data_IF_482862315249
#
_entry.id   IF_482862315249
#
_cell.length_a   1.000
_cell.length_b   1.000
_cell.length_c   1.000
_cell.angle_alpha   90.00
_cell.angle_beta   90.00
_cell.angle_gamma   90.00
#
_symmetry.space_group_name_H-M   'P 1'
#
loop_
_entity.id
_entity.type
_entity.pdbx_description
1 polymer ?
#
# COMPACT_ATOMS: atom_id res chain seq x y z
N UNK A 1 27.80 -12.82 3.07
CA UNK A 1 27.32 -13.27 4.94
C UNK A 1 27.33 -11.59 5.19
N UNK A 2 26.59 -11.02 5.53
CA UNK A 2 26.41 -10.22 6.00
C UNK A 2 25.04 -10.39 6.89
N UNK A 3 24.56 -9.81 8.12
CA UNK A 3 23.29 -10.65 8.81
C UNK A 3 22.33 -9.47 9.03
N UNK A 4 21.13 -9.89 8.90
CA UNK A 4 20.01 -9.41 8.65
C UNK A 4 20.06 -8.66 10.12
N UNK A 5 19.88 -7.33 9.93
CA UNK A 5 19.06 -6.27 11.24
C UNK A 5 18.18 -7.33 12.01
N UNK A 6 17.05 -6.94 10.71
CA UNK A 6 15.72 -7.24 11.53
C UNK A 6 15.40 -9.05 12.18
N UNK A 7 15.84 -9.97 10.92
CA UNK A 7 15.73 -11.42 11.46
C UNK A 7 16.75 -12.32 11.82
N UNK A 8 18.01 -12.15 11.43
CA UNK A 8 19.44 -12.31 11.95
C UNK A 8 19.59 -13.32 11.02
N UNK A 9 18.88 -13.38 9.80
CA UNK A 9 19.41 -14.14 8.62
C UNK A 9 21.03 -14.10 7.89
N UNK A 10 21.50 -15.02 7.37
CA UNK A 10 22.25 -14.91 6.47
C UNK A 10 21.64 -14.47 5.56
N UNK A 11 22.37 -13.18 4.88
CA UNK A 11 22.21 -12.61 3.76
C UNK A 11 23.45 -13.07 3.01
N UNK A 12 23.69 -13.32 1.35
CA UNK A 12 24.44 -14.20 0.87
C UNK A 12 24.16 -12.61 -0.51
N UNK A 13 24.88 -11.80 -0.06
CA UNK A 13 25.21 -10.25 -0.73
C UNK A 13 26.79 -9.80 -1.00
N UNK A 14 27.09 -9.56 -2.10
CA UNK A 14 28.25 -9.16 -2.64
C UNK A 14 28.79 -7.59 -2.50
N UNK A 15 29.50 -7.67 -1.48
CA UNK A 15 29.81 -6.31 -0.65
C UNK A 15 30.68 -4.69 -1.81
N UNK A 16 30.97 -6.10 -2.78
CA UNK A 16 31.90 -4.95 -3.60
C UNK A 16 30.79 -4.72 -5.34
N UNK A 17 29.68 -5.04 -5.05
CA UNK A 17 28.69 -5.12 -5.90
C UNK A 17 27.43 -4.03 -5.39
N UNK A 18 27.56 -3.91 -3.75
CA UNK A 18 26.40 -2.98 -3.35
C UNK A 18 27.78 -1.54 -3.38
N UNK A 19 26.84 -0.66 -3.75
CA UNK A 19 27.14 0.80 -3.01
C UNK A 19 26.31 1.62 -2.09
N UNK A 20 26.53 2.68 -1.58
CA UNK A 20 25.75 3.45 -0.98
C UNK A 20 24.73 4.50 -1.62
N UNK A 21 23.48 3.96 -0.79
CA UNK A 21 22.08 4.31 -1.89
C UNK A 21 21.69 3.27 -2.50
N UNK A 22 21.93 2.35 -2.43
CA UNK A 22 21.58 0.61 -3.12
C UNK A 22 20.40 -0.37 -2.09
N UNK A 23 19.49 -0.54 -3.15
CA UNK A 23 18.35 -1.29 -2.30
C UNK A 23 18.50 -3.23 -2.17
N UNK A 24 18.49 -3.08 -1.14
CA UNK A 24 18.62 -5.08 -1.16
C UNK A 24 17.53 -5.62 -0.11
N UNK A 25 16.68 -6.56 -0.77
CA UNK A 25 15.51 -7.10 -0.08
C UNK A 25 16.37 -8.31 0.55
N UNK A 26 15.59 -8.81 1.63
CA UNK A 26 16.17 -9.96 2.49
C UNK A 26 15.45 -10.99 2.11
N UNK A 27 15.98 -12.16 1.40
CA UNK A 27 14.71 -13.38 1.32
C UNK A 27 14.47 -13.82 2.42
N UNK A 28 14.92 -13.75 3.17
CA UNK A 28 14.67 -14.48 4.86
C UNK A 28 13.17 -14.20 5.16
N UNK A 29 12.91 -12.62 5.61
CA UNK A 29 12.05 -12.01 5.90
C UNK A 29 11.10 -11.04 5.38
N UNK A 30 11.76 -10.70 3.65
CA UNK A 30 11.15 -9.77 2.64
C UNK A 30 11.39 -8.38 2.35
N UNK A 31 12.00 -7.79 4.21
CA UNK A 31 12.44 -6.67 4.42
C UNK A 31 13.29 -6.18 3.49
N UNK A 32 12.92 -5.06 2.70
CA UNK A 32 13.64 -3.89 1.93
C UNK A 32 14.79 -3.06 2.95
N UNK A 33 15.88 -3.20 2.46
CA UNK A 33 17.06 -2.36 3.50
C UNK A 33 17.91 -1.62 1.95
N UNK A 34 17.74 0.06 2.46
CA UNK A 34 18.85 0.79 2.08
C UNK A 34 20.21 0.49 2.68
N UNK A 35 21.04 0.70 1.96
CA UNK A 35 22.99 0.50 1.73
C UNK A 35 23.15 2.30 2.37
N UNK A 36 23.43 1.88 3.91
CA UNK A 36 23.87 3.32 4.52
C UNK A 36 25.78 3.16 4.20
N UNK A 37 26.03 2.39 4.20
CA UNK A 37 27.42 2.06 4.09
C UNK A 37 28.63 1.26 3.62
N UNK A 38 29.31 0.94 2.85
CA UNK A 38 29.86 -0.58 2.25
C UNK A 38 31.54 -0.95 2.92
N UNK A 39 31.51 0.02 4.60
CA UNK A 39 32.53 -0.78 5.10
C UNK A 39 33.05 0.08 6.15
N UNK A 40 32.24 -0.62 7.00
CA UNK A 40 31.77 -1.72 7.16
C UNK A 40 30.20 -1.90 6.68
N UNK A 41 29.60 -2.79 6.27
CA UNK A 41 28.27 -2.52 5.68
C UNK A 41 26.89 -2.22 6.16
N UNK A 42 26.83 -1.55 6.27
CA UNK A 42 25.43 -0.73 6.92
C UNK A 42 24.27 -0.53 6.27
N UNK A 43 23.10 -1.57 6.35
CA UNK A 43 21.95 -1.61 6.52
C UNK A 43 21.12 -0.61 7.25
N UNK A 44 19.73 0.50 6.32
CA UNK A 44 18.94 0.67 7.37
C UNK A 44 17.26 0.37 6.70
N UNK A 45 16.59 -0.62 7.05
CA UNK A 45 15.07 -0.73 6.71
C UNK A 45 14.59 0.53 6.14
N UNK A 46 14.02 0.61 4.80
CA UNK A 46 13.57 0.66 4.19
C UNK A 46 11.76 0.45 4.92
N UNK A 47 10.56 1.35 5.51
CA UNK A 47 9.56 1.47 5.93
C UNK A 47 8.81 1.33 4.58
N UNK A 48 8.73 0.27 3.77
CA UNK A 48 7.62 0.03 2.54
C UNK A 48 6.21 0.18 3.20
N UNK A 49 5.68 1.72 3.55
CA UNK A 49 4.59 1.63 4.13
C UNK A 49 3.52 1.58 2.47
N UNK A 50 3.79 0.33 1.82
CA UNK A 50 3.03 -0.43 1.12
C UNK A 50 1.97 -1.72 1.39
N UNK A 51 1.91 -1.35 3.18
CA UNK A 51 0.78 -2.41 3.72
C UNK A 51 -0.79 -1.53 3.39
N UNK A 52 -1.04 -1.59 2.11
CA UNK A 52 -2.42 -0.88 1.58
C UNK A 52 -3.33 -2.16 1.65
N UNK A 53 -3.36 -3.14 2.82
CA UNK A 53 -4.41 -3.64 3.32
C UNK A 53 -5.30 -3.47 4.25
N UNK A 54 -6.09 -2.05 3.52
CA UNK A 54 -7.05 -2.07 4.72
C UNK A 54 -7.92 -0.85 3.92
N UNK A 55 -9.46 -1.19 2.45
CA UNK A 55 -10.59 -0.66 2.94
C UNK A 55 -11.46 -1.43 1.88
N UNK A 56 -12.10 -2.64 2.90
CA UNK A 56 -13.21 -3.48 2.67
C UNK A 56 -14.53 -2.27 2.91
N UNK A 57 -14.68 -1.92 1.20
CA UNK A 57 -15.65 -0.77 1.69
C UNK A 57 -16.99 -1.40 1.29
N UNK A 58 -17.76 -1.98 2.04
CA UNK A 58 -18.74 -2.87 2.40
C UNK A 58 -20.10 -1.22 2.03
N UNK A 59 -19.84 -0.99 0.64
CA UNK A 59 -21.59 -0.15 0.14
C UNK A 59 -22.89 -0.95 0.63
N UNK A 60 -23.25 -1.00 2.09
CA UNK A 60 -24.61 -0.72 1.93
C UNK A 60 -25.67 -0.23 1.43
N UNK A 61 -26.35 -1.34 0.26
CA UNK A 61 -27.75 -1.28 -0.04
C UNK A 61 -28.71 0.45 0.44
N UNK A 62 -28.51 1.33 -0.47
CA UNK A 62 -29.87 1.98 -0.26
C UNK A 62 -31.11 1.72 -1.32
N UNK A 63 -31.98 1.07 -0.75
CA UNK A 63 -33.27 0.97 -1.48
C UNK A 63 -34.19 2.03 -0.75
N UNK A 64 -34.54 3.58 -1.50
CA UNK A 64 -35.31 4.71 -1.00
C UNK A 64 -36.31 4.28 -2.53
N UNK A 65 -36.90 3.71 -2.30
CA UNK A 65 -38.54 3.44 -2.95
C UNK A 65 -39.11 4.57 -2.48
N UNK A 66 -39.71 5.57 -2.67
CA UNK A 66 -40.56 6.45 -1.97
C UNK A 66 -41.56 7.48 -3.09
N UNK A 67 -41.99 7.95 -3.46
CA UNK A 67 -43.70 7.83 -4.34
C UNK A 67 -44.20 9.02 -5.07
N UNK A 68 -45.36 8.13 -5.13
CA UNK A 68 -46.46 8.98 -6.53
C UNK A 68 -46.68 10.38 -5.80
N UNK A 69 -47.43 11.17 -6.91
CA UNK A 69 -48.61 12.04 -6.64
C UNK A 69 -48.22 14.04 -5.80
N UNK A 70 -48.41 14.51 -7.48
CA UNK A 70 -48.81 16.22 -7.61
C UNK A 70 -49.01 16.34 -8.93
N UNK A 71 -50.06 16.36 -9.30
CA UNK A 71 -51.47 17.17 -9.36
C UNK A 71 -50.87 18.34 -10.27
N UNK A 72 -50.72 17.99 -11.46
CA UNK A 72 -50.87 19.43 -12.44
C UNK A 72 -52.64 19.35 -12.70
N UNK A 73 -53.32 20.29 -12.40
CA UNK A 73 -53.97 21.09 -12.13
C UNK A 73 -54.17 21.78 -13.08
N UNK A 74 -55.54 21.91 -13.82
CA UNK A 74 -56.39 22.65 -14.86
C UNK A 74 -55.85 23.70 -15.95
N UNK A 75 -55.89 22.93 -16.73
CA UNK A 75 -55.50 23.81 -18.11
C UNK A 75 -56.93 24.11 -18.59
N UNK A 76 -57.94 24.88 -18.42
CA UNK A 76 -59.19 25.13 -18.92
C UNK A 76 -58.82 25.78 -20.53
N UNK A 77 -58.74 25.44 -21.47
CA UNK A 77 -58.72 25.59 -22.97
C UNK A 77 -59.67 25.22 -24.27
N UNK A 78 -60.74 26.66 -24.24
CA UNK A 78 -62.28 26.33 -24.93
C UNK A 78 -61.77 25.95 -26.44
N UNK A 79 -62.54 25.34 -26.81
CA UNK A 79 -63.16 24.50 -28.58
C UNK A 79 -64.47 24.12 -28.92
#
# INVERSE_FOLDING_TARGET
>A
MVTCPECDADIDIDRHDVDEGDTISCESCGTEFEVTGVDPLELEPVDDDDDEEDEEFDEEDDDEGEDDVDDEEDNWGEE
#
